data_IF_900654295306
#
_entry.id   IF_900654295306
#
_cell.length_a   1.000
_cell.length_b   1.000
_cell.length_c   1.000
_cell.angle_alpha   90.00
_cell.angle_beta   90.00
_cell.angle_gamma   90.00
#
_symmetry.space_group_name_H-M   'P 1'
#
loop_
_entity.id
_entity.type
_entity.pdbx_description
1 polymer ?
#
# COMPACT_ATOMS: atom_id res chain seq x y z
N UNK A 1 -1.79 36.70 -33.34
CA UNK A 1 -1.32 36.30 -32.35
C UNK A 1 -0.94 34.86 -32.03
N UNK A 2 0.49 34.77 -31.66
CA UNK A 2 1.19 33.53 -31.67
C UNK A 2 0.53 32.26 -31.04
N UNK A 3 0.70 31.20 -31.31
CA UNK A 3 -0.17 30.13 -30.50
C UNK A 3 -0.34 30.45 -29.25
N UNK A 4 1.09 30.43 -28.56
CA UNK A 4 1.99 30.60 -27.23
C UNK A 4 0.77 31.58 -26.09
N UNK A 5 0.78 32.68 -26.83
CA UNK A 5 0.16 33.68 -26.25
C UNK A 5 -1.63 33.03 -26.13
N UNK A 6 -2.35 32.42 -27.39
CA UNK A 6 -3.65 31.76 -27.03
C UNK A 6 -3.21 31.11 -26.01
N UNK A 7 -2.38 30.09 -25.92
CA UNK A 7 -2.47 28.93 -24.66
C UNK A 7 -2.13 29.52 -23.01
N UNK A 8 -1.66 30.53 -23.31
CA UNK A 8 -1.19 31.47 -22.31
C UNK A 8 -2.41 31.99 -21.57
N UNK A 9 -3.49 33.19 -22.56
CA UNK A 9 -4.40 33.52 -22.18
C UNK A 9 -6.12 31.99 -21.94
N UNK A 10 -5.59 31.27 -22.26
CA UNK A 10 -6.88 30.29 -21.82
C UNK A 10 -6.65 29.89 -20.54
N UNK A 11 -5.27 29.63 -20.06
CA UNK A 11 -4.84 29.18 -19.06
C UNK A 11 -5.17 30.35 -18.02
N UNK A 12 -5.26 31.54 -18.25
CA UNK A 12 -5.61 32.61 -17.19
C UNK A 12 -6.69 32.49 -16.87
N UNK A 13 -7.43 32.02 -17.32
CA UNK A 13 -9.52 32.65 -17.58
C UNK A 13 -10.24 31.09 -16.98
N UNK A 14 -9.32 30.14 -16.79
CA UNK A 14 -10.28 28.59 -16.94
C UNK A 14 -9.64 28.06 -15.15
N UNK A 15 -11.14 27.64 -14.54
CA UNK A 15 -10.93 26.89 -13.13
C UNK A 15 -10.35 25.62 -12.94
N UNK A 16 -9.43 25.45 -12.01
CA UNK A 16 -8.81 24.56 -12.40
C UNK A 16 -9.55 23.28 -11.46
N UNK A 17 -8.47 22.46 -12.04
CA UNK A 17 -9.58 20.77 -12.49
C UNK A 17 -9.81 20.22 -10.48
N UNK A 18 -9.43 21.37 -9.69
CA UNK A 18 -9.43 20.57 -8.10
C UNK A 18 -11.03 21.09 -7.67
N UNK A 19 -11.62 22.23 -8.98
CA UNK A 19 -13.08 22.70 -8.46
C UNK A 19 -14.10 22.22 -9.60
N UNK A 20 -13.60 21.33 -10.14
CA UNK A 20 -14.43 20.56 -11.30
C UNK A 20 -14.59 21.08 -12.38
N UNK A 21 -13.49 21.73 -12.67
CA UNK A 21 -13.26 22.56 -14.55
C UNK A 21 -12.77 21.30 -15.45
N UNK A 22 -13.11 21.43 -16.43
CA UNK A 22 -12.65 20.34 -17.36
C UNK A 22 -11.35 20.99 -18.03
N UNK A 23 -10.29 20.17 -17.94
CA UNK A 23 -9.23 20.74 -18.60
C UNK A 23 -8.59 21.48 -20.37
N UNK A 24 -8.55 22.44 -20.41
CA UNK A 24 -8.64 23.11 -21.49
C UNK A 24 -7.62 22.45 -22.26
N UNK A 25 -7.95 22.06 -23.67
CA UNK A 25 -7.29 21.51 -24.65
C UNK A 25 -5.91 22.76 -25.07
N UNK A 26 -4.71 22.51 -25.27
CA UNK A 26 -3.45 23.33 -25.72
C UNK A 26 -3.29 23.03 -26.41
N UNK A 27 -2.83 24.08 -27.68
CA UNK A 27 -2.79 23.66 -28.48
C UNK A 27 -0.83 23.32 -28.64
N UNK A 28 -0.30 22.32 -28.89
CA UNK A 28 1.30 21.58 -28.97
C UNK A 28 1.91 22.45 -30.29
N UNK A 29 2.76 23.18 -29.27
CA UNK A 29 3.84 24.05 -30.64
C UNK A 29 5.14 23.13 -30.25
N UNK A 30 5.11 22.41 -31.21
CA UNK A 30 6.52 21.58 -31.66
C UNK A 30 7.26 22.77 -31.89
N UNK A 31 8.73 22.29 -31.20
CA UNK A 31 10.13 22.86 -30.61
C UNK A 31 10.90 21.98 -31.32
N UNK A 32 11.13 21.50 -32.97
CA UNK A 32 12.13 21.06 -33.13
C UNK A 32 13.86 21.08 -32.80
N UNK A 33 13.99 20.52 -32.06
CA UNK A 33 15.42 20.24 -31.48
C UNK A 33 15.93 19.60 -30.39
N UNK A 34 17.36 18.77 -30.64
CA UNK A 34 18.00 17.55 -30.59
C UNK A 34 17.95 17.49 -28.90
N UNK A 35 17.65 18.64 -28.05
CA UNK A 35 17.90 18.38 -26.41
C UNK A 35 16.52 18.20 -25.77
N UNK A 36 16.34 17.75 -24.61
CA UNK A 36 15.34 17.73 -23.74
C UNK A 36 15.19 19.08 -22.89
N UNK A 37 14.46 19.70 -23.51
CA UNK A 37 13.74 20.83 -22.66
C UNK A 37 13.46 20.53 -21.41
N UNK A 38 13.67 21.04 -20.65
CA UNK A 38 12.97 20.83 -19.01
C UNK A 38 11.94 22.05 -18.92
N UNK A 39 10.44 20.29 -18.88
CA UNK A 39 9.27 21.19 -18.89
C UNK A 39 9.14 21.23 -17.26
N UNK A 40 9.14 23.09 -16.79
CA UNK A 40 8.49 23.84 -15.51
C UNK A 40 7.27 23.23 -15.76
N UNK A 41 6.98 22.49 -14.84
CA UNK A 41 5.16 22.31 -14.71
C UNK A 41 4.85 23.53 -14.04
N UNK A 42 4.30 24.60 -14.08
CA UNK A 42 4.17 26.18 -13.60
C UNK A 42 3.23 25.52 -12.20
N UNK A 43 3.69 25.60 -11.01
CA UNK A 43 3.43 25.14 -9.79
C UNK A 43 2.35 26.57 -9.81
N UNK A 44 0.95 26.60 -9.47
CA UNK A 44 0.45 27.66 -9.28
C UNK A 44 1.18 28.42 -7.97
N UNK A 45 0.86 29.99 -8.75
CA UNK A 45 1.72 31.16 -7.54
C UNK A 45 0.29 31.13 -6.15
N UNK A 46 1.08 30.98 -5.26
CA UNK A 46 0.63 30.96 -4.05
C UNK A 46 0.84 32.33 -3.38
N UNK A 47 1.47 33.54 -4.09
CA UNK A 47 1.98 34.54 -3.99
C UNK A 47 0.08 36.04 -3.81
N UNK A 48 -0.82 35.43 -4.34
CA UNK A 48 -1.86 36.46 -4.16
C UNK A 48 -2.43 36.12 -2.65
N UNK A 49 -2.22 35.46 -2.10
CA UNK A 49 -3.18 35.13 -0.92
C UNK A 49 -1.89 35.89 0.15
N UNK A 50 -1.40 36.22 0.13
CA UNK A 50 -0.08 36.58 1.25
C UNK A 50 -0.23 38.46 1.32
N UNK A 51 -1.08 39.23 0.72
CA UNK A 51 -1.48 40.54 0.46
C UNK A 51 -1.97 41.43 1.64
N UNK A 52 -3.16 40.66 1.81
CA UNK A 52 -4.18 40.95 2.42
C UNK A 52 -4.58 40.97 4.39
N UNK A 53 -3.34 41.93 4.80
CA UNK A 53 -2.79 41.80 6.19
C UNK A 53 -2.17 42.78 6.70
N UNK A 54 -1.87 43.98 6.34
CA UNK A 54 -1.77 45.00 7.38
C UNK A 54 -1.34 46.23 6.71
N UNK A 55 -2.20 47.43 7.06
CA UNK A 55 -1.43 48.98 6.91
C UNK A 55 -0.11 49.83 7.40
N UNK A 56 0.05 50.33 6.65
CA UNK A 56 1.28 51.13 6.77
C UNK A 56 2.82 51.35 6.93
N UNK A 57 3.66 51.17 5.96
CA UNK A 57 4.43 52.92 6.10
C UNK A 57 5.73 52.66 4.86
N UNK A 58 5.56 53.44 4.02
CA UNK A 58 7.09 54.36 3.72
C UNK A 58 8.09 53.70 2.85
N UNK A 59 7.78 54.69 1.69
CA UNK A 59 8.63 54.75 0.90
C UNK A 59 10.11 53.44 0.33
N UNK A 60 10.38 52.93 -0.70
CA UNK A 60 10.48 53.97 -2.13
C UNK A 60 12.03 53.92 -2.26
N UNK A 61 12.22 53.82 -3.65
CA UNK A 61 13.50 53.67 -4.95
C UNK A 61 13.82 52.35 -5.14
N UNK A 62 13.60 52.31 -6.53
CA UNK A 62 14.63 50.69 -7.63
C UNK A 62 15.56 51.15 -7.54
N UNK A 63 16.37 50.24 -7.69
CA UNK A 63 17.13 49.99 -9.04
C UNK A 63 16.86 48.33 -9.35
N UNK A 64 16.57 48.11 -10.76
CA UNK A 64 17.24 47.89 -11.96
C UNK A 64 18.57 46.54 -11.98
N UNK A 65 18.59 45.97 -12.42
CA UNK A 65 19.00 45.27 -13.44
C UNK A 65 20.75 44.56 -13.09
N UNK A 66 20.47 43.05 -13.18
CA UNK A 66 21.66 42.32 -13.54
C UNK A 66 22.38 41.75 -12.60
N UNK A 67 22.67 40.78 -12.56
CA UNK A 67 23.71 39.82 -11.54
C UNK A 67 23.53 38.10 -12.19
N UNK A 68 23.70 37.60 -12.99
CA UNK A 68 23.95 35.88 -12.97
C UNK A 68 23.91 35.24 -12.06
N UNK A 69 22.59 34.38 -11.39
CA UNK A 69 23.36 32.90 -11.01
C UNK A 69 23.83 31.90 -11.61
N UNK A 70 24.88 31.54 -11.90
CA UNK A 70 25.81 30.48 -12.11
C UNK A 70 25.32 29.67 -10.84
N UNK A 71 25.22 28.62 -10.91
CA UNK A 71 24.64 27.63 -9.93
C UNK A 71 26.16 26.94 -9.39
N UNK A 72 26.90 28.27 -8.65
CA UNK A 72 27.88 27.92 -7.71
C UNK A 72 27.30 27.07 -6.45
N UNK A 73 28.41 25.96 -5.61
CA UNK A 73 28.24 25.19 -4.91
C UNK A 73 27.41 25.74 -3.20
N UNK A 74 26.17 25.95 -3.44
CA UNK A 74 25.03 26.08 -2.46
C UNK A 74 23.82 26.35 -2.06
N UNK A 75 23.53 25.66 -1.89
CA UNK A 75 21.82 25.07 -2.14
C UNK A 75 21.31 25.91 -0.90
N UNK A 76 20.45 26.41 -2.28
CA UNK A 76 18.81 27.47 -1.86
C UNK A 76 18.01 26.29 -0.90
N UNK A 77 18.14 26.57 0.18
CA UNK A 77 17.02 25.77 1.35
C UNK A 77 15.89 26.93 1.14
N UNK A 78 14.78 26.77 1.20
CA UNK A 78 13.87 27.76 1.40
C UNK A 78 13.86 28.47 2.51
N UNK A 79 14.07 29.93 2.68
CA UNK A 79 14.14 30.80 3.88
C UNK A 79 13.35 30.56 4.64
N UNK A 80 12.02 29.45 4.81
CA UNK A 80 11.15 29.29 5.85
C UNK A 80 11.52 27.53 6.72
N UNK A 81 12.14 27.84 7.53
CA UNK A 81 11.95 26.90 8.37
C UNK A 81 11.29 26.29 9.56
N UNK A 82 10.98 24.86 10.20
CA UNK A 82 10.29 24.36 10.99
C UNK A 82 10.75 25.27 12.45
N UNK A 83 9.98 24.95 13.32
CA UNK A 83 9.90 25.61 14.74
C UNK A 83 10.70 24.51 15.50
N UNK A 84 11.80 23.63 14.74
CA UNK A 84 12.35 23.08 15.68
C UNK A 84 14.11 23.38 14.99
N UNK A 85 14.80 24.11 16.61
CA UNK A 85 16.16 24.36 16.46
C UNK A 85 16.66 23.97 16.26
N UNK A 86 17.41 22.85 14.70
CA UNK A 86 17.71 21.48 14.31
C UNK A 86 19.36 22.52 13.58
N UNK A 87 19.64 23.90 13.46
CA UNK A 87 20.20 24.54 12.64
C UNK A 87 20.86 25.90 13.38
N UNK A 88 20.56 25.64 14.53
CA UNK A 88 21.36 26.99 15.51
C UNK A 88 22.60 27.08 14.69
N UNK A 89 22.97 27.57 13.46
CA UNK A 89 24.09 27.46 13.14
C UNK A 89 24.26 28.44 11.36
N UNK A 90 23.61 29.30 11.44
CA UNK A 90 23.51 30.40 10.37
C UNK A 90 24.99 30.30 9.09
N UNK A 91 24.64 30.25 8.31
CA UNK A 91 25.70 29.91 7.33
C UNK A 91 26.73 31.34 7.45
N UNK A 92 27.24 31.77 8.51
CA UNK A 92 28.63 32.26 8.11
C UNK A 92 29.43 31.54 9.40
N UNK A 93 29.11 30.56 10.60
CA UNK A 93 29.79 30.35 11.38
C UNK A 93 31.00 28.95 10.21
N UNK A 94 30.34 28.43 9.24
CA UNK A 94 31.34 27.05 8.46
C UNK A 94 32.60 27.95 8.07
N UNK A 95 32.42 29.09 7.55
CA UNK A 95 33.53 29.23 7.06
C UNK A 95 34.69 29.22 7.67
N UNK A 96 34.42 30.20 9.33
CA UNK A 96 35.23 30.33 9.99
C UNK A 96 35.94 29.22 10.66
N UNK A 97 35.25 28.31 11.34
CA UNK A 97 35.73 26.79 11.40
C UNK A 97 36.50 26.38 10.22
N UNK A 98 36.06 26.19 8.87
CA UNK A 98 36.51 25.75 7.69
C UNK A 98 37.89 26.13 7.59
N UNK A 99 38.05 27.76 7.79
CA UNK A 99 39.79 28.19 7.32
C UNK A 99 40.36 27.85 8.56
N UNK A 100 40.08 27.92 10.20
CA UNK A 100 40.64 27.74 11.28
C UNK A 100 41.39 26.01 11.15
N UNK A 101 40.19 25.02 10.62
CA UNK A 101 40.42 23.55 10.69
C UNK A 101 41.98 23.84 9.42
N UNK A 102 41.44 24.62 8.04
CA UNK A 102 43.01 24.27 6.95
C UNK A 102 43.75 24.81 7.71
N UNK A 103 43.71 25.80 9.01
CA UNK A 103 45.10 26.33 9.13
C UNK A 103 45.70 25.17 10.40
N UNK A 104 45.03 24.67 11.31
CA UNK A 104 45.10 23.93 11.99
C UNK A 104 45.82 22.36 11.09
N UNK A 105 45.19 22.39 10.03
CA UNK A 105 45.95 20.83 9.07
C UNK A 105 46.87 20.85 8.82
N UNK A 106 47.28 22.45 8.17
CA UNK A 106 48.41 23.03 7.16
C UNK A 106 49.46 23.00 8.54
N UNK A 107 49.69 23.17 9.74
CA UNK A 107 50.49 23.19 10.84
C UNK A 107 50.97 21.96 11.09
N UNK A 108 50.25 20.73 10.90
CA UNK A 108 50.92 19.21 10.95
C UNK A 108 52.34 19.18 9.67
N UNK A 109 53.10 18.74 10.17
CA UNK A 109 54.28 18.11 9.69
C UNK A 109 54.17 17.12 8.68
N UNK A 110 54.51 17.42 7.58
CA UNK A 110 54.39 16.45 5.96
C UNK A 110 54.33 15.08 6.56
N UNK A 111 52.89 14.02 6.54
CA UNK A 111 53.19 12.60 6.82
C UNK A 111 53.86 11.90 5.92
N UNK A 112 55.30 11.74 7.08
CA UNK A 112 56.07 10.82 6.26
C UNK A 112 55.57 9.70 6.84
N UNK A 113 55.11 8.81 5.64
CA UNK A 113 54.33 7.55 6.09
C UNK A 113 55.37 6.69 5.75
N UNK A 114 56.23 6.66 7.15
CA UNK A 114 57.40 5.73 7.02
C UNK A 114 56.92 4.50 8.18
N UNK A 115 56.26 3.64 7.50
CA UNK A 115 55.71 2.26 8.09
C UNK A 115 56.60 0.94 7.33
N UNK A 116 57.09 0.61 9.05
CA UNK A 116 58.18 -0.29 8.38
C UNK A 116 56.54 -1.67 8.93
N UNK A 117 56.15 -2.15 8.26
CA UNK A 117 55.86 -3.33 8.96
C UNK A 117 56.70 -4.55 9.03
N UNK A 118 57.19 -4.27 9.74
CA UNK A 118 58.03 -5.71 10.46
C UNK A 118 56.74 -6.71 10.49
N UNK A 119 56.71 -7.63 9.82
CA UNK A 119 56.41 -9.25 10.11
C UNK A 119 57.48 -9.71 10.81
N UNK A 120 56.68 -10.02 11.95
CA UNK A 120 57.88 -10.74 12.99
C UNK A 120 58.01 -11.90 11.91
N UNK A 121 58.92 -12.50 11.33
CA UNK A 121 59.53 -13.50 10.41
C UNK A 121 59.61 -14.54 11.96
N UNK A 122 58.10 -15.49 12.06
CA UNK A 122 57.91 -16.86 12.73
C UNK A 122 57.42 -17.96 11.88
N UNK A 123 58.34 -18.22 11.61
CA UNK A 123 57.93 -19.73 10.69
C UNK A 123 56.67 -20.04 11.05
N UNK A 124 55.59 -20.14 10.35
CA UNK A 124 54.51 -21.57 9.88
C UNK A 124 55.06 -21.71 7.97
N UNK A 125 55.06 -23.07 8.00
CA UNK A 125 54.92 -23.02 6.30
C UNK A 125 53.34 -23.90 7.11
N UNK A 126 52.60 -23.21 6.73
CA UNK A 126 51.05 -23.76 6.59
C UNK A 126 50.47 -23.04 5.06
N UNK A 127 49.91 -24.72 4.25
CA UNK A 127 49.54 -23.88 3.34
C UNK A 127 48.05 -22.78 3.00
N UNK A 128 48.72 -21.60 2.46
CA UNK A 128 47.88 -20.45 1.91
C UNK A 128 46.76 -21.54 0.90
N UNK A 129 45.56 -21.74 1.40
CA UNK A 129 44.49 -21.69 0.73
C UNK A 129 44.00 -20.78 0.00
N UNK A 130 43.82 -20.56 -1.37
CA UNK A 130 44.11 -19.16 -1.83
C UNK A 130 42.02 -18.75 -1.23
N UNK A 131 42.20 -17.66 -0.05
CA UNK A 131 40.80 -17.45 0.72
C UNK A 131 40.14 -16.87 -0.55
N UNK A 132 39.14 -17.46 -1.07
CA UNK A 132 38.24 -16.88 -1.83
C UNK A 132 37.59 -16.10 -0.84
N UNK A 133 38.25 -14.91 -0.99
CA UNK A 133 37.21 -13.47 -0.92
C UNK A 133 36.71 -13.29 -2.29
N UNK A 134 35.92 -14.07 -2.28
CA UNK A 134 34.52 -13.91 -3.14
C UNK A 134 33.51 -12.84 -2.56
N UNK A 135 33.90 -11.96 -3.29
CA UNK A 135 33.43 -10.29 -2.96
C UNK A 135 32.06 -10.74 -2.77
N UNK A 136 31.24 -10.94 -1.57
CA UNK A 136 30.38 -10.95 -0.92
C UNK A 136 29.12 -10.14 -2.12
N UNK A 137 28.40 -10.50 -2.75
CA UNK A 137 27.87 -9.36 -3.75
C UNK A 137 26.71 -9.15 -3.27
N UNK A 138 26.82 -7.42 -3.07
CA UNK A 138 26.39 -6.35 -2.16
C UNK A 138 25.05 -6.38 -3.32
N UNK A 139 24.05 -7.17 -3.67
CA UNK A 139 22.97 -6.64 -4.25
C UNK A 139 22.60 -5.00 -3.83
N UNK A 140 22.11 -4.76 -5.03
CA UNK A 140 21.70 -3.27 -5.01
C UNK A 140 20.88 -2.69 -4.26
N UNK A 141 20.29 -1.34 -4.22
CA UNK A 141 19.35 -0.76 -3.56
C UNK A 141 17.59 -1.30 -4.03
N UNK A 142 17.92 -1.56 -5.42
CA UNK A 142 17.00 -2.06 -6.17
C UNK A 142 16.44 -3.43 -6.14
N UNK A 143 17.78 -4.08 -5.95
CA UNK A 143 17.49 -5.34 -5.57
C UNK A 143 17.19 -5.87 -4.44
N UNK A 144 17.62 -5.32 -3.16
CA UNK A 144 16.87 -5.47 -1.85
C UNK A 144 15.75 -5.12 -1.36
N UNK A 145 15.13 -3.88 -2.43
CA UNK A 145 13.84 -3.91 -2.13
C UNK A 145 12.83 -4.66 -2.92
N UNK A 146 12.88 -5.56 -4.22
CA UNK A 146 12.48 -6.54 -4.87
C UNK A 146 12.49 -7.15 -3.80
N UNK A 147 13.69 -7.78 -3.58
CA UNK A 147 13.86 -9.25 -2.66
C UNK A 147 11.88 -8.68 -1.56
N UNK A 148 12.27 -7.68 -0.87
CA UNK A 148 11.76 -7.65 0.04
C UNK A 148 10.16 -7.23 -0.43
N UNK A 149 9.85 -6.91 -1.45
CA UNK A 149 8.71 -6.59 -1.75
C UNK A 149 8.32 -8.26 -2.57
N UNK A 150 8.68 -9.35 -3.24
CA UNK A 150 8.52 -10.63 -3.17
C UNK A 150 8.51 -11.32 -1.92
N UNK A 151 9.23 -10.95 -0.57
CA UNK A 151 8.62 -11.56 0.42
C UNK A 151 7.56 -10.87 1.09
N UNK A 152 6.90 -9.41 0.69
CA UNK A 152 6.00 -9.30 1.43
C UNK A 152 4.94 -9.68 0.92
N UNK A 153 4.73 -10.12 -0.73
CA UNK A 153 3.92 -10.29 -1.71
C UNK A 153 4.00 -12.05 -1.34
N UNK A 154 4.95 -12.59 -0.99
CA UNK A 154 4.59 -13.93 -0.43
C UNK A 154 4.10 -14.38 0.93
N UNK A 155 4.16 -13.33 2.02
CA UNK A 155 3.55 -13.32 3.14
C UNK A 155 1.82 -13.07 3.39
N UNK A 156 1.87 -12.22 2.21
CA UNK A 156 0.74 -11.59 1.71
C UNK A 156 -0.34 -13.24 1.49
N UNK A 157 0.18 -13.43 0.40
CA UNK A 157 -0.41 -14.74 0.14
C UNK A 157 -0.96 -15.82 0.76
N UNK A 158 0.13 -16.00 1.68
CA UNK A 158 0.43 -17.19 2.59
C UNK A 158 -0.81 -16.58 3.59
N UNK A 159 -0.94 -15.45 4.24
CA UNK A 159 -1.80 -14.89 5.62
C UNK A 159 -3.37 -15.43 4.49
N UNK A 160 -3.84 -14.77 2.85
CA UNK A 160 -4.74 -14.30 2.17
C UNK A 160 -5.17 -16.17 2.25
N UNK A 161 -3.97 -17.12 1.88
CA UNK A 161 -4.44 -18.75 2.09
C UNK A 161 -5.10 -19.36 3.05
N UNK A 162 -4.42 -18.92 4.53
CA UNK A 162 -4.95 -19.38 5.91
C UNK A 162 -6.13 -18.75 6.18
N UNK A 163 -6.68 -17.98 5.20
CA UNK A 163 -7.92 -17.41 5.86
C UNK A 163 -9.16 -18.06 4.75
N UNK A 164 -10.01 -17.41 5.43
CA UNK A 164 -11.39 -18.38 5.17
C UNK A 164 -12.16 -18.01 3.78
N UNK A 165 -12.28 -19.24 3.21
CA UNK A 165 -12.92 -19.19 1.09
C UNK A 165 -13.68 -18.11 1.33
N UNK A 166 -14.61 -17.53 1.95
CA UNK A 166 -15.18 -16.06 1.83
C UNK A 166 -14.05 -15.17 1.13
N UNK A 167 -13.63 -14.98 2.20
CA UNK A 167 -12.49 -14.07 2.40
C UNK A 167 -11.12 -14.18 0.70
N UNK A 168 -10.86 -15.67 0.55
CA UNK A 168 -10.06 -15.71 -1.15
C UNK A 168 -11.03 -15.53 -2.19
N UNK A 169 -12.08 -16.18 -1.91
CA UNK A 169 -12.81 -15.90 -3.35
C UNK A 169 -13.94 -14.19 -3.13
N UNK A 170 -13.37 -13.71 -2.62
CA UNK A 170 -13.78 -12.08 -2.35
C UNK A 170 -15.61 -11.71 -2.30
N UNK A 171 -15.89 -12.47 -1.73
CA UNK A 171 -17.12 -12.59 -1.48
C UNK A 171 -17.71 -11.86 -0.37
N UNK A 172 -19.12 -11.55 -0.18
CA UNK A 172 -19.84 -10.25 1.32
C UNK A 172 -19.53 -11.58 2.21
N UNK A 173 -18.60 -10.74 3.04
CA UNK A 173 -18.53 -10.69 4.69
C UNK A 173 -19.97 -10.56 5.31
N UNK A 174 -20.61 -11.32 6.33
CA UNK A 174 -21.50 -11.38 7.24
C UNK A 174 -21.23 -10.21 7.96
N UNK A 175 -22.45 -9.34 8.89
CA UNK A 175 -22.23 -8.20 9.37
C UNK A 175 -22.14 -8.62 10.55
N UNK A 176 -22.97 -9.98 11.21
CA UNK A 176 -23.15 -10.33 12.40
C UNK A 176 -23.25 -12.22 11.95
N UNK A 177 -22.79 -12.02 13.52
CA UNK A 177 -23.27 -13.96 13.31
C UNK A 177 -24.29 -14.34 14.25
N UNK A 178 -25.06 -15.06 13.44
CA UNK A 178 -26.65 -15.55 13.66
C UNK A 178 -26.55 -16.73 14.81
N UNK A 179 -26.49 -16.70 15.65
CA UNK A 179 -26.54 -17.60 17.18
C UNK A 179 -27.52 -18.73 16.75
N UNK A 180 -28.69 -18.86 16.05
CA UNK A 180 -29.79 -19.05 15.87
C UNK A 180 -29.06 -20.32 14.98
N UNK A 181 -28.34 -19.85 13.73
CA UNK A 181 -28.02 -21.03 13.06
C UNK A 181 -27.08 -21.94 13.32
N UNK A 182 -26.41 -21.54 14.38
CA UNK A 182 -25.65 -22.69 15.12
C UNK A 182 -26.25 -23.67 16.50
N UNK A 183 -27.46 -23.26 16.76
CA UNK A 183 -27.61 -23.81 17.65
C UNK A 183 -27.86 -25.17 17.96
N UNK A 184 -27.15 -25.71 18.69
CA UNK A 184 -27.15 -27.59 19.19
C UNK A 184 -28.14 -28.38 18.71
N UNK A 185 -28.54 -29.29 18.48
CA UNK A 185 -29.88 -30.05 18.18
C UNK A 185 -30.07 -30.92 19.87
N UNK A 186 -31.50 -30.69 19.98
CA UNK A 186 -31.81 -31.20 21.00
C UNK A 186 -31.37 -33.39 20.92
N UNK A 187 -31.36 -33.66 19.51
CA UNK A 187 -31.35 -35.12 19.64
C UNK A 187 -30.15 -35.69 19.80
N UNK A 188 -29.80 -36.79 20.21
CA UNK A 188 -28.47 -37.07 20.55
C UNK A 188 -28.05 -38.48 20.39
N UNK A 189 -28.29 -38.66 18.93
CA UNK A 189 -27.93 -39.32 17.58
C UNK A 189 -26.61 -38.85 17.20
N UNK A 190 -25.69 -40.12 16.82
CA UNK A 190 -24.82 -40.11 16.51
C UNK A 190 -24.03 -38.55 15.46
N UNK A 191 -25.11 -38.81 14.38
CA UNK A 191 -24.97 -38.04 13.35
C UNK A 191 -25.46 -36.47 14.00
N UNK A 192 -26.19 -36.11 15.14
CA UNK A 192 -26.65 -34.83 15.16
C UNK A 192 -25.75 -34.78 16.42
N UNK A 193 -24.82 -35.25 16.76
CA UNK A 193 -23.59 -34.80 17.43
C UNK A 193 -22.60 -34.65 16.57
N UNK A 194 -22.36 -35.22 15.88
CA UNK A 194 -21.13 -34.82 14.73
C UNK A 194 -21.82 -33.30 14.36
N UNK A 195 -22.91 -33.15 13.82
CA UNK A 195 -23.18 -31.80 13.16
C UNK A 195 -23.11 -30.62 13.81
N UNK A 196 -23.57 -31.00 15.36
CA UNK A 196 -23.21 -30.27 16.18
C UNK A 196 -21.50 -29.64 16.72
N UNK A 197 -21.19 -30.84 16.61
CA UNK A 197 -19.49 -30.42 16.55
C UNK A 197 -18.96 -29.31 15.18
N UNK A 198 -19.62 -29.56 14.15
CA UNK A 198 -19.57 -28.73 12.84
C UNK A 198 -20.09 -27.26 12.58
N UNK A 199 -21.46 -27.29 13.27
CA UNK A 199 -22.01 -26.00 13.97
C UNK A 199 -21.38 -25.30 14.43
N UNK A 200 -20.31 -25.68 16.06
CA UNK A 200 -19.45 -24.70 16.54
C UNK A 200 -18.54 -24.59 16.14
N UNK A 201 -17.87 -25.01 15.33
CA UNK A 201 -16.43 -25.08 14.86
C UNK A 201 -16.78 -23.55 13.19
N UNK A 202 -18.56 -23.87 12.76
CA UNK A 202 -18.26 -22.77 11.77
C UNK A 202 -18.81 -22.08 12.44
N UNK A 203 -19.55 -22.01 13.79
CA UNK A 203 -19.50 -20.58 14.13
C UNK A 203 -18.47 -19.66 14.88
N UNK A 204 -17.38 -20.46 14.93
CA UNK A 204 -16.37 -19.92 15.63
C UNK A 204 -15.64 -19.25 13.79
N UNK A 205 -15.61 -19.55 12.63
CA UNK A 205 -15.33 -19.58 11.87
C UNK A 205 -15.86 -18.14 11.17
N UNK A 206 -16.95 -18.41 11.40
CA UNK A 206 -18.01 -16.94 10.52
C UNK A 206 -17.49 -15.62 11.88
N UNK A 207 -17.25 -16.34 13.35
CA UNK A 207 -16.72 -15.07 14.58
C UNK A 207 -15.44 -14.35 13.92
N UNK A 208 -14.69 -15.77 13.29
CA UNK A 208 -13.46 -14.72 13.05
C UNK A 208 -13.84 -13.92 12.02
N UNK A 209 -14.49 -13.91 11.15
CA UNK A 209 -14.44 -13.43 9.54
C UNK A 209 -15.40 -12.03 9.99
N UNK A 210 -15.97 -11.75 10.84
CA UNK A 210 -16.87 -10.79 11.80
C UNK A 210 -16.03 -9.78 12.30
N UNK A 211 -15.31 -10.20 13.40
CA UNK A 211 -14.62 -9.64 14.34
C UNK A 211 -13.24 -9.36 14.29
N UNK A 212 -12.66 -10.56 13.31
CA UNK A 212 -11.24 -10.50 12.94
C UNK A 212 -10.61 -10.91 13.81
N UNK A 213 -11.34 -11.89 15.05
CA UNK A 213 -10.15 -12.14 15.87
C UNK A 213 -10.25 -13.69 15.55
N UNK A 214 -8.51 -13.81 16.35
CA UNK A 214 -8.28 -15.21 15.48
C UNK A 214 -9.06 -16.25 16.17
N UNK A 215 -9.31 -17.13 16.41
CA UNK A 215 -9.40 -18.45 16.78
C UNK A 215 -8.50 -18.69 18.11
N UNK A 216 -9.06 -19.34 19.30
CA UNK A 216 -8.79 -19.94 20.43
C UNK A 216 -7.91 -20.87 20.20
N UNK A 217 -8.42 -22.15 19.49
CA UNK A 217 -7.68 -23.27 19.38
C UNK A 217 -7.12 -23.26 17.77
N UNK A 218 -5.81 -23.40 17.88
CA UNK A 218 -5.07 -23.47 16.46
C UNK A 218 -4.52 -25.17 16.19
N UNK A 219 -4.62 -25.98 15.36
CA UNK A 219 -4.18 -27.10 14.94
C UNK A 219 -2.72 -27.01 14.13
N UNK A 220 -2.00 -28.24 14.68
CA UNK A 220 -0.77 -28.49 13.75
C UNK A 220 -0.81 -28.75 12.93
N UNK A 221 -0.16 -28.34 11.45
CA UNK A 221 -0.87 -28.56 9.94
C UNK A 221 -0.16 -30.30 9.74
N UNK A 222 0.63 -30.78 10.27
CA UNK A 222 0.75 -32.24 10.65
C UNK A 222 -0.93 -33.09 10.96
N UNK A 223 -1.18 -32.82 11.50
CA UNK A 223 -3.02 -33.22 12.23
C UNK A 223 -3.77 -32.75 11.34
N UNK A 224 -3.74 -31.60 10.70
CA UNK A 224 -4.91 -30.85 9.56
C UNK A 224 -4.51 -32.11 8.33
N UNK A 225 -3.54 -32.22 7.90
CA UNK A 225 -2.98 -33.28 6.81
C UNK A 225 -3.69 -34.81 7.23
N UNK A 226 -3.57 -35.28 8.29
CA UNK A 226 -3.85 -36.61 8.70
C UNK A 226 -5.05 -36.76 8.76
N UNK A 227 -6.05 -36.04 9.24
CA UNK A 227 -7.18 -35.88 9.30
C UNK A 227 -8.25 -35.42 7.77
N UNK A 228 -7.61 -34.30 7.30
CA UNK A 228 -8.02 -34.66 5.92
C UNK A 228 -7.70 -35.86 4.74
N UNK A 229 -6.68 -36.59 5.12
CA UNK A 229 -6.42 -38.22 4.15
C UNK A 229 -7.67 -38.79 5.39
N UNK A 230 -7.59 -38.93 6.73
CA UNK A 230 -8.93 -40.00 6.70
C UNK A 230 -10.07 -39.38 6.56
N UNK A 231 -10.49 -38.17 6.48
CA UNK A 231 -11.81 -38.05 5.83
C UNK A 231 -11.61 -38.28 4.10
N UNK A 232 -10.72 -38.34 3.28
CA UNK A 232 -10.75 -38.66 2.41
C UNK A 232 -10.67 -40.40 1.97
N UNK A 233 -10.43 -40.79 2.57
CA UNK A 233 -10.20 -42.63 2.91
C UNK A 233 -11.34 -43.12 3.11
N UNK A 234 -12.24 -42.18 4.37
CA UNK A 234 -13.77 -42.14 4.45
C UNK A 234 -14.98 -42.06 3.96
N UNK A 235 -14.77 -41.36 3.16
CA UNK A 235 -15.67 -40.73 2.24
C UNK A 235 -16.02 -41.33 0.96
N UNK A 236 -17.14 -41.88 0.93
CA UNK A 236 -17.80 -42.85 -0.53
C UNK A 236 -18.25 -41.56 -1.30
N UNK A 237 -17.88 -41.26 -2.52
CA UNK A 237 -18.39 -41.00 -3.41
C UNK A 237 -20.10 -40.63 -3.42
N UNK A 238 -20.50 -39.88 -3.74
CA UNK A 238 -21.98 -39.51 -3.56
C UNK A 238 -22.28 -39.37 -4.92
N UNK A 239 -23.39 -40.10 -5.38
CA UNK A 239 -24.07 -40.14 -6.67
C UNK A 239 -24.13 -38.83 -7.08
N UNK A 240 -23.42 -38.44 -8.31
CA UNK A 240 -23.96 -37.58 -9.05
C UNK A 240 -24.87 -37.10 -9.05
N UNK A 241 -24.68 -35.33 -9.06
CA UNK A 241 -25.80 -34.65 -9.41
C UNK A 241 -26.66 -34.64 -10.63
N UNK A 242 -27.57 -35.81 -10.50
CA UNK A 242 -28.75 -36.00 -12.07
C UNK A 242 -29.22 -34.77 -12.23
N UNK A 243 -29.86 -34.28 -14.01
CA UNK A 243 -30.22 -33.10 -14.68
C UNK A 243 -31.61 -33.22 -13.46
N UNK A 244 -31.98 -34.13 -13.27
CA UNK A 244 -33.08 -33.76 -12.34
C UNK A 244 -32.94 -32.52 -10.63
N UNK A 245 -31.91 -33.28 -10.16
CA UNK A 245 -31.61 -32.86 -8.93
C UNK A 245 -30.83 -31.20 -9.36
N UNK A 246 -30.38 -30.59 -10.80
CA UNK A 246 -30.16 -29.64 -11.20
C UNK A 246 -30.68 -28.24 -11.40
N UNK A 247 -32.04 -29.51 -11.72
CA UNK A 247 -33.38 -28.48 -12.30
C UNK A 247 -34.51 -28.05 -10.61
N UNK A 248 -34.02 -28.99 -9.60
CA UNK A 248 -34.59 -28.85 -8.32
C UNK A 248 -33.24 -27.46 -7.56
N UNK A 249 -32.68 -27.61 -7.99
CA UNK A 249 -31.25 -26.40 -7.42
C UNK A 249 -31.73 -24.85 -8.07
N UNK A 250 -32.00 -25.10 -9.66
CA UNK A 250 -31.92 -24.00 -10.20
C UNK A 250 -33.37 -23.31 -10.06
N UNK A 251 -34.64 -24.17 -9.37
CA UNK A 251 -36.28 -24.22 -8.74
C UNK A 251 -35.88 -23.37 -7.84
N UNK A 252 -34.79 -23.80 -6.78
CA UNK A 252 -34.98 -22.89 -5.65
C UNK A 252 -34.16 -21.79 -5.34
N UNK A 253 -33.49 -21.63 -6.46
CA UNK A 253 -32.65 -20.15 -6.20
C UNK A 253 -33.54 -19.35 -7.02
N UNK A 254 -34.10 -19.77 -7.64
CA UNK A 254 -35.12 -18.96 -8.59
C UNK A 254 -36.67 -18.15 -7.53
N UNK A 255 -36.54 -19.14 -6.58
CA UNK A 255 -37.64 -18.71 -5.89
C UNK A 255 -37.52 -18.44 -4.67
N UNK A 256 -36.03 -18.19 -4.47
CA UNK A 256 -35.39 -17.69 -2.95
C UNK A 256 -35.41 -15.97 -3.43
N UNK A 257 -36.73 -15.12 -2.28
CA UNK A 257 -36.81 -13.60 -2.33
C UNK A 257 -36.06 -13.57 -0.48
N UNK A 258 -35.73 -12.23 -0.73
CA UNK A 258 -35.48 -11.27 0.74
C UNK A 258 -36.65 -10.98 1.34
N UNK A 259 -36.79 -11.30 2.42
CA UNK A 259 -38.29 -10.84 2.86
C UNK A 259 -37.93 -10.53 4.24
N UNK A 260 -38.11 -9.24 5.14
CA UNK A 260 -37.85 -8.93 6.65
C UNK A 260 -36.23 -9.81 6.82
N UNK A 261 -35.63 -9.39 5.53
CA UNK A 261 -34.02 -9.64 6.18
C UNK A 261 -33.96 -11.19 6.40
N UNK A 262 -34.88 -11.88 6.06
CA UNK A 262 -34.17 -13.43 6.26
C UNK A 262 -34.60 -13.55 4.25
N UNK A 263 -34.19 -14.80 4.16
CA UNK A 263 -34.31 -15.43 2.45
C UNK A 263 -35.51 -16.80 2.95
N UNK A 264 -36.29 -16.12 2.24
CA UNK A 264 -37.65 -17.32 2.36
C UNK A 264 -37.93 -17.77 0.55
N UNK A 265 -38.82 -18.84 0.51
CA UNK A 265 -39.35 -19.09 -0.74
C UNK A 265 -40.46 -18.06 -0.92
N UNK A 266 -40.73 -17.55 -2.30
CA UNK A 266 -42.07 -16.73 -2.47
C UNK A 266 -43.22 -17.76 -2.33
N UNK A 267 -43.08 -18.58 -3.05
CA UNK A 267 -44.39 -19.48 -2.71
C UNK A 267 -44.80 -19.52 -0.69
N UNK A 268 -44.37 -19.55 -0.41
CA UNK A 268 -44.50 -19.21 1.28
C UNK A 268 -45.04 -18.69 1.74
N UNK A 269 -44.80 -17.04 0.85
CA UNK A 269 -45.06 -15.96 1.54
C UNK A 269 -46.43 -15.77 1.29
N UNK A 270 -46.82 -14.36 1.91
CA UNK A 270 -48.86 -13.72 1.57
C UNK A 270 -48.24 -13.06 0.31
N UNK A 271 -49.61 -12.64 -0.21
CA UNK A 271 -49.72 -12.25 -1.70
C UNK A 271 -49.34 -10.71 -1.22
N UNK A 272 -49.03 -10.15 -0.38
CA UNK A 272 -48.65 -8.65 -0.04
C UNK A 272 -47.21 -8.95 0.09
N UNK A 273 -46.63 -10.10 0.74
CA UNK A 273 -45.10 -10.19 1.36
C UNK A 273 -44.53 -9.96 0.03
N UNK A 274 -45.02 -11.03 -1.25
CA UNK A 274 -44.81 -11.68 -2.32
C UNK A 274 -44.23 -10.32 -3.23
N UNK A 275 -45.62 -9.42 -3.04
CA UNK A 275 -44.96 -8.09 -3.97
C UNK A 275 -44.08 -7.00 -3.67
N UNK A 276 -43.91 -6.92 -2.24
CA UNK A 276 -43.01 -6.02 -1.52
C UNK A 276 -41.62 -6.92 -1.84
N UNK A 277 -41.31 -7.98 -1.83
CA UNK A 277 -40.37 -8.63 -1.82
C UNK A 277 -40.03 -8.69 -3.45
N UNK A 278 -40.39 -9.24 -4.19
CA UNK A 278 -40.18 -9.05 -5.84
C UNK A 278 -39.99 -7.64 -5.93
N UNK A 279 -40.58 -6.50 -5.48
CA UNK A 279 -40.46 -5.35 -5.68
C UNK A 279 -38.70 -4.56 -5.07
N UNK A 280 -38.42 -5.25 -4.21
CA UNK A 280 -37.26 -4.88 -3.62
C UNK A 280 -36.18 -5.33 -4.26
N UNK A 281 -36.26 -6.54 -4.82
CA UNK A 281 -35.11 -7.08 -5.75
C UNK A 281 -35.27 -7.00 -7.59
N UNK A 282 -36.01 -6.37 -7.59
CA UNK A 282 -36.17 -6.00 -8.89
C UNK A 282 -35.87 -4.07 -8.82
N UNK A 283 -36.43 -3.63 -8.13
CA UNK A 283 -35.46 -2.05 -7.44
C UNK A 283 -34.10 -2.00 -7.73
N UNK A 284 -33.54 -2.53 -8.77
CA UNK A 284 -32.24 -1.91 -9.39
C UNK A 284 -32.33 -0.44 -10.26
#
# INVERSE_FOLDING_TARGET
MTAEVQNILALQNVDTPLKGGLNTPLQETDFSGVLPTPRVQATPNTVLNAVAATPASTFGATPSSVGSFTPGAGGATPAFRDQMGINEGGATGGLEAQAELRRALASLPEPRNDYEIVAPDGESEEAEEPEENGEEWVDDAADAKEARAKQRALKRQRELAARTQVIQRSLPKPSKVCDAAFKPSLNRTEMARADDLIKAEMARLVAWDVQDQAPSEVYDENVIKNASEMITKNCDEGPPLDASMWAVIEQCSSELVQSRGKFTRIAVLSRGDQIEALHSQFQV
#
